data_IF_754571254632
#
_entry.id   IF_754571254632
#
_cell.length_a   1.000
_cell.length_b   1.000
_cell.length_c   1.000
_cell.angle_alpha   90.00
_cell.angle_beta   90.00
_cell.angle_gamma   90.00
#
_symmetry.space_group_name_H-M   'P 1'
#
loop_
_entity.id
_entity.type
_entity.pdbx_description
1 polymer ?
#
# COMPACT_ATOMS: atom_id res chain seq x y z
N UNK A 1 -46.98 -7.41 -77.48
CA UNK A 1 -46.27 -7.00 -76.16
C UNK A 1 -47.65 -6.94 -75.43
N UNK A 2 -48.15 -8.52 -74.58
CA UNK A 2 -48.89 -8.05 -73.51
C UNK A 2 -48.14 -8.21 -72.28
N UNK A 3 -48.97 -7.46 -71.69
CA UNK A 3 -48.28 -7.74 -69.93
C UNK A 3 -48.70 -8.96 -69.54
N UNK A 4 -47.37 -9.39 -68.62
CA UNK A 4 -47.69 -10.77 -67.62
C UNK A 4 -47.54 -10.52 -66.24
N UNK A 5 -47.86 -9.45 -65.96
CA UNK A 5 -47.79 -8.85 -64.45
C UNK A 5 -49.14 -8.84 -63.70
N UNK A 6 -50.22 -9.27 -63.93
CA UNK A 6 -51.74 -9.48 -63.54
C UNK A 6 -52.16 -10.60 -62.32
N UNK A 7 -51.11 -12.04 -62.51
CA UNK A 7 -51.87 -13.16 -62.52
C UNK A 7 -51.34 -13.47 -61.25
N UNK A 8 -50.14 -13.21 -60.48
CA UNK A 8 -50.07 -13.83 -59.32
C UNK A 8 -50.05 -13.07 -57.92
N UNK A 9 -51.33 -12.49 -57.91
CA UNK A 9 -51.54 -11.61 -56.16
C UNK A 9 -52.39 -12.10 -55.82
N UNK A 10 -53.06 -13.27 -56.08
CA UNK A 10 -54.45 -13.69 -55.51
C UNK A 10 -54.47 -15.24 -54.58
N UNK A 11 -53.70 -15.51 -55.04
CA UNK A 11 -53.61 -17.27 -54.20
C UNK A 11 -52.67 -17.46 -52.69
N UNK A 12 -52.21 -16.47 -52.16
CA UNK A 12 -51.15 -16.86 -50.67
C UNK A 12 -51.12 -16.62 -49.72
N UNK A 13 -52.33 -15.46 -49.35
CA UNK A 13 -52.94 -15.11 -48.38
C UNK A 13 -53.23 -15.10 -47.12
N UNK A 14 -53.87 -16.76 -47.00
CA UNK A 14 -54.72 -17.49 -45.85
C UNK A 14 -54.12 -18.85 -44.82
N UNK A 15 -52.70 -19.07 -45.25
CA UNK A 15 -52.13 -20.24 -44.21
C UNK A 15 -51.09 -20.24 -43.79
N UNK A 16 -50.74 -18.93 -44.05
CA UNK A 16 -49.17 -18.70 -43.65
C UNK A 16 -49.41 -17.90 -41.75
N UNK A 17 -50.92 -17.14 -41.59
CA UNK A 17 -50.34 -15.94 -40.63
C UNK A 17 -50.69 -17.19 -39.34
N UNK A 18 -51.51 -18.15 -39.19
CA UNK A 18 -51.23 -18.83 -37.98
C UNK A 18 -50.07 -19.71 -37.60
N UNK A 19 -49.40 -20.20 -38.71
CA UNK A 19 -47.90 -20.70 -38.76
C UNK A 19 -47.37 -20.09 -38.06
N UNK A 20 -46.75 -18.51 -38.16
CA UNK A 20 -45.91 -17.86 -37.98
C UNK A 20 -46.20 -16.92 -36.38
N UNK A 21 -47.23 -17.04 -36.16
CA UNK A 21 -47.84 -16.73 -34.37
C UNK A 21 -47.80 -17.74 -34.04
N UNK A 22 -47.87 -19.00 -34.26
CA UNK A 22 -47.22 -20.41 -33.03
C UNK A 22 -45.76 -20.28 -33.34
N UNK A 23 -44.43 -20.10 -34.28
CA UNK A 23 -43.46 -19.78 -33.94
C UNK A 23 -42.82 -18.76 -33.10
N UNK A 24 -43.27 -17.65 -33.13
CA UNK A 24 -43.06 -16.67 -32.51
C UNK A 24 -43.60 -16.68 -30.90
N UNK A 25 -44.64 -17.01 -30.67
CA UNK A 25 -44.80 -17.65 -29.26
C UNK A 25 -44.18 -18.75 -28.84
N UNK A 26 -43.37 -19.49 -29.68
CA UNK A 26 -42.84 -20.48 -29.10
C UNK A 26 -41.28 -19.78 -28.96
N UNK A 27 -40.61 -19.25 -29.78
CA UNK A 27 -39.84 -18.53 -29.89
C UNK A 27 -39.33 -17.42 -28.56
N UNK A 28 -40.76 -16.88 -28.07
CA UNK A 28 -40.61 -15.74 -26.90
C UNK A 28 -40.65 -16.83 -25.90
N UNK A 29 -41.62 -17.75 -25.59
CA UNK A 29 -41.20 -18.83 -24.48
C UNK A 29 -39.56 -19.19 -24.31
N UNK A 30 -39.15 -19.75 -25.68
CA UNK A 30 -37.70 -20.05 -25.53
C UNK A 30 -36.45 -19.03 -24.83
N UNK A 31 -37.02 -17.71 -25.19
CA UNK A 31 -35.92 -16.53 -24.99
C UNK A 31 -36.79 -16.35 -23.09
N UNK A 32 -37.40 -16.80 -22.72
CA UNK A 32 -37.84 -16.37 -21.35
C UNK A 32 -36.78 -17.71 -20.67
N UNK A 33 -37.27 -18.75 -20.80
CA UNK A 33 -36.01 -20.00 -20.10
C UNK A 33 -34.89 -19.76 -20.43
N UNK A 34 -34.50 -19.15 -22.01
CA UNK A 34 -32.68 -18.54 -21.69
C UNK A 34 -32.71 -17.47 -20.60
N UNK A 35 -33.61 -16.66 -20.75
CA UNK A 35 -33.06 -15.48 -19.76
C UNK A 35 -33.17 -15.76 -18.06
N UNK A 36 -34.36 -17.14 -17.94
CA UNK A 36 -34.20 -17.62 -16.30
C UNK A 36 -33.14 -18.69 -16.43
N UNK A 37 -32.37 -19.17 -17.07
CA UNK A 37 -31.53 -19.75 -17.25
C UNK A 37 -30.34 -19.34 -16.64
N UNK A 38 -30.07 -18.19 -17.43
CA UNK A 38 -28.59 -17.07 -17.05
C UNK A 38 -28.91 -16.86 -16.23
N UNK A 39 -29.90 -16.59 -15.43
CA UNK A 39 -30.52 -15.82 -14.16
C UNK A 39 -30.20 -16.85 -13.16
N UNK A 40 -30.59 -17.92 -13.16
CA UNK A 40 -29.74 -19.31 -12.00
C UNK A 40 -28.50 -19.69 -12.59
N UNK A 41 -27.71 -19.82 -13.22
CA UNK A 41 -25.97 -19.53 -13.67
C UNK A 41 -25.35 -18.47 -13.23
N UNK A 42 -25.86 -17.29 -13.05
CA UNK A 42 -25.84 -16.06 -12.56
C UNK A 42 -25.36 -16.29 -10.72
N UNK A 43 -26.95 -16.53 -10.33
CA UNK A 43 -27.13 -17.08 -8.82
C UNK A 43 -26.67 -18.21 -8.09
N UNK A 44 -25.89 -19.03 -9.00
CA UNK A 44 -25.19 -19.86 -9.17
C UNK A 44 -23.56 -19.63 -8.74
N UNK A 45 -23.15 -18.56 -9.77
CA UNK A 45 -21.96 -18.76 -9.85
C UNK A 45 -21.30 -17.31 -8.96
N UNK A 46 -22.29 -16.73 -8.09
CA UNK A 46 -22.50 -15.57 -7.31
C UNK A 46 -22.24 -16.63 -5.78
N UNK A 47 -22.95 -17.42 -5.64
CA UNK A 47 -23.09 -18.70 -4.80
C UNK A 47 -21.61 -19.29 -4.78
N UNK A 48 -20.84 -19.68 -5.34
CA UNK A 48 -19.88 -20.29 -5.54
C UNK A 48 -18.02 -19.38 -5.10
N UNK A 49 -18.88 -18.05 -5.42
CA UNK A 49 -18.07 -17.37 -5.28
C UNK A 49 -17.78 -16.72 -3.90
N UNK A 50 -19.20 -16.63 -3.28
CA UNK A 50 -19.33 -16.25 -1.81
C UNK A 50 -19.01 -17.46 -0.67
N UNK A 51 -19.03 -19.21 -1.41
CA UNK A 51 -18.78 -19.90 -0.18
C UNK A 51 -17.19 -20.09 -0.08
N UNK A 52 -17.04 -19.96 -0.85
CA UNK A 52 -15.14 -19.55 -0.79
C UNK A 52 -14.31 -18.44 0.55
N UNK A 53 -15.53 -17.31 -0.16
CA UNK A 53 -14.79 -16.64 0.21
C UNK A 53 -15.60 -15.89 2.36
N UNK A 54 -16.66 -17.32 2.31
CA UNK A 54 -17.27 -16.95 3.62
C UNK A 54 -16.62 -17.95 4.74
N UNK A 55 -15.76 -19.25 4.11
CA UNK A 55 -15.14 -19.80 4.52
C UNK A 55 -13.64 -19.74 4.42
N UNK A 56 -13.13 -18.41 4.66
CA UNK A 56 -11.86 -18.41 4.80
C UNK A 56 -11.54 -17.59 6.20
N UNK A 57 -12.65 -17.16 6.59
CA UNK A 57 -12.59 -16.43 7.59
C UNK A 57 -12.07 -17.03 8.89
N UNK A 58 -12.46 -18.12 9.08
CA UNK A 58 -11.84 -19.31 10.21
C UNK A 58 -10.41 -19.98 9.93
N UNK A 59 -9.58 -19.26 9.19
CA UNK A 59 -8.51 -20.27 9.57
C UNK A 59 -8.08 -19.77 11.12
N UNK A 60 -7.85 -20.18 12.35
CA UNK A 60 -7.21 -20.12 13.27
C UNK A 60 -5.98 -19.82 13.51
N UNK A 61 -5.69 -18.40 13.33
CA UNK A 61 -4.46 -17.99 12.96
C UNK A 61 -4.04 -18.38 14.83
N UNK A 62 -3.10 -19.24 15.05
CA UNK A 62 -2.25 -18.89 16.28
C UNK A 62 -2.08 -17.50 16.74
N UNK A 63 -2.60 -17.95 18.32
CA UNK A 63 -3.09 -17.18 19.16
C UNK A 63 -1.55 -16.23 19.33
N UNK A 64 -0.94 -15.66 18.61
CA UNK A 64 -0.05 -14.46 18.30
C UNK A 64 -0.68 -13.14 18.45
N UNK A 65 -1.75 -12.88 18.78
CA UNK A 65 -2.45 -11.68 18.21
C UNK A 65 -1.86 -10.17 19.13
N UNK A 66 -0.65 -10.39 19.80
CA UNK A 66 -0.35 -8.81 20.19
C UNK A 66 0.87 -8.26 19.37
N UNK A 67 1.77 -8.96 18.59
CA UNK A 67 2.56 -8.02 17.67
C UNK A 67 2.64 -8.83 16.07
N UNK A 68 2.90 -8.01 15.15
CA UNK A 68 3.45 -7.97 13.98
C UNK A 68 4.71 -7.05 13.62
N UNK A 69 5.52 -7.96 13.53
CA UNK A 69 6.64 -7.27 12.62
C UNK A 69 6.93 -7.30 11.57
N UNK A 70 7.09 -6.54 10.53
CA UNK A 70 7.26 -6.86 9.02
C UNK A 70 8.50 -6.39 8.57
N UNK A 71 8.73 -7.45 7.64
CA UNK A 71 10.38 -7.31 7.09
C UNK A 71 10.09 -6.97 5.79
N UNK A 72 10.61 -5.20 5.21
CA UNK A 72 10.18 -4.90 4.15
C UNK A 72 11.66 -5.41 3.12
N UNK A 73 10.98 -6.12 1.86
CA UNK A 73 12.04 -6.83 0.87
C UNK A 73 11.66 -6.41 -0.46
N UNK A 74 12.40 -6.69 -1.38
CA UNK A 74 12.27 -6.68 -2.42
C UNK A 74 13.48 -8.01 -3.35
N UNK A 75 14.08 -9.01 -2.51
CA UNK A 75 14.71 -10.03 -3.08
C UNK A 75 15.13 -10.78 -1.76
N UNK A 76 15.31 -12.05 -2.27
CA UNK A 76 15.66 -12.92 -0.86
C UNK A 76 16.98 -12.90 -0.06
N UNK A 77 17.01 -12.83 1.44
CA UNK A 77 18.20 -12.33 2.49
C UNK A 77 17.74 -13.94 3.49
N UNK A 78 18.54 -13.89 4.32
CA UNK A 78 19.19 -15.41 5.09
C UNK A 78 18.97 -14.17 6.18
N UNK A 79 18.26 -14.36 7.03
CA UNK A 79 18.44 -14.55 8.51
C UNK A 79 17.60 -15.14 9.50
N UNK A 80 18.50 -16.21 10.54
CA UNK A 80 17.53 -16.86 11.50
C UNK A 80 16.68 -16.01 12.65
N UNK A 81 16.76 -14.59 12.56
CA UNK A 81 15.75 -14.15 13.55
C UNK A 81 14.22 -14.36 13.32
N UNK A 82 14.31 -14.22 11.78
CA UNK A 82 12.70 -14.22 11.24
C UNK A 82 12.35 -15.29 11.48
N UNK A 83 12.68 -16.48 12.34
CA UNK A 83 11.82 -17.86 12.26
C UNK A 83 11.01 -18.09 13.56
N UNK A 84 11.26 -16.62 14.54
CA UNK A 84 9.59 -16.46 14.98
C UNK A 84 8.65 -15.60 14.45
N UNK A 85 7.72 -16.60 14.97
CA UNK A 85 6.21 -16.11 14.34
C UNK A 85 5.64 -14.76 14.42
N UNK A 86 6.30 -14.03 15.37
CA UNK A 86 5.83 -12.51 14.80
C UNK A 86 5.85 -11.71 13.18
N UNK A 87 7.55 -12.33 13.10
CA UNK A 87 8.08 -11.72 11.95
C UNK A 87 7.21 -11.92 10.57
N UNK A 88 6.83 -11.59 9.62
CA UNK A 88 6.02 -11.51 8.43
C UNK A 88 7.12 -10.95 7.52
N UNK A 89 6.62 -11.09 6.21
CA UNK A 89 7.44 -10.78 5.20
C UNK A 89 6.81 -9.91 4.16
N UNK A 90 7.12 -8.53 4.18
CA UNK A 90 6.60 -8.38 2.92
C UNK A 90 7.13 -8.32 1.58
N UNK A 91 6.40 -8.76 0.37
CA UNK A 91 7.47 -8.52 -0.87
C UNK A 91 6.32 -8.52 -1.87
N UNK A 92 6.92 -7.59 -2.83
CA UNK A 92 5.35 -7.46 -4.02
C UNK A 92 5.97 -8.43 -4.88
N UNK A 93 6.86 -9.43 -5.77
CA UNK A 93 6.96 -10.17 -6.02
C UNK A 93 7.37 -11.62 -5.02
N UNK A 94 6.73 -12.36 -5.18
CA UNK A 94 7.37 -13.97 -4.57
C UNK A 94 8.28 -14.63 -5.65
N UNK A 95 8.47 -14.58 -6.58
CA UNK A 95 9.30 -15.50 -7.07
C UNK A 95 10.91 -14.68 -6.83
N UNK A 96 10.97 -13.84 -5.59
CA UNK A 96 12.22 -13.18 -5.64
C UNK A 96 12.40 -13.91 -4.37
N UNK A 97 11.27 -14.82 -3.56
CA UNK A 97 11.52 -14.91 -2.12
C UNK A 97 11.97 -16.95 -2.32
N UNK A 98 12.74 -17.17 -1.81
CA UNK A 98 12.94 -18.78 -1.89
C UNK A 98 12.01 -19.40 -0.85
N UNK A 99 11.31 -20.54 -0.53
CA UNK A 99 10.40 -21.11 -0.28
C UNK A 99 10.58 -21.80 1.20
N UNK A 100 12.24 -22.17 1.13
CA UNK A 100 12.84 -22.37 2.96
C UNK A 100 12.17 -21.64 3.48
N UNK A 101 11.79 -20.40 3.70
CA UNK A 101 11.13 -19.49 5.22
C UNK A 101 9.76 -20.29 5.19
N UNK A 102 10.01 -21.09 6.32
CA UNK A 102 8.08 -21.02 6.84
C UNK A 102 7.51 -19.98 7.82
N UNK A 103 8.37 -18.63 7.09
CA UNK A 103 7.59 -17.24 7.49
C UNK A 103 6.60 -16.73 6.36
N UNK A 104 5.36 -16.60 6.95
CA UNK A 104 4.37 -16.33 6.15
C UNK A 104 4.86 -14.73 5.40
N UNK A 105 4.73 -15.24 3.84
CA UNK A 105 5.20 -13.81 3.04
C UNK A 105 3.69 -13.61 2.63
N UNK A 106 3.37 -12.34 2.99
CA UNK A 106 2.22 -11.15 2.50
C UNK A 106 2.53 -10.35 0.99
N UNK A 107 1.98 -11.03 -0.32
CA UNK A 107 2.22 -10.34 -1.57
C UNK A 107 1.52 -8.98 -1.02
N UNK A 108 2.17 -7.80 -1.22
CA UNK A 108 1.81 -6.64 -1.60
C UNK A 108 1.12 -6.24 -2.69
N UNK A 109 0.96 -6.33 -3.99
CA UNK A 109 0.86 -5.95 -4.87
C UNK A 109 -0.54 -5.72 -5.74
N UNK A 110 -1.51 -6.41 -5.53
CA UNK A 110 -2.66 -6.69 -6.31
C UNK A 110 -3.93 -5.30 -5.54
N UNK A 111 -3.88 -5.72 -3.95
CA UNK A 111 -4.84 -4.50 -3.45
C UNK A 111 -3.93 -3.39 -2.82
N UNK A 112 -2.92 -2.99 -3.32
CA UNK A 112 -1.72 -1.87 -3.05
C UNK A 112 -2.24 -0.69 -3.97
N UNK A 113 -2.90 0.33 -3.09
CA UNK A 113 -3.72 1.34 -4.26
C UNK A 113 -2.18 2.06 -4.73
N UNK A 114 -1.10 1.87 -4.17
CA UNK A 114 0.18 2.66 -4.28
C UNK A 114 1.35 1.54 -5.15
N UNK A 115 0.77 0.72 -5.86
CA UNK A 115 1.71 -0.26 -6.56
C UNK A 115 2.10 0.04 -7.87
N UNK A 116 1.30 1.02 -8.37
CA UNK A 116 1.99 1.66 -9.40
C UNK A 116 2.95 2.79 -9.29
N UNK A 117 3.24 2.79 -8.15
CA UNK A 117 4.21 4.18 -7.28
C UNK A 117 5.51 3.64 -6.18
N UNK A 118 5.40 2.22 -6.34
CA UNK A 118 6.21 1.64 -5.12
C UNK A 118 7.63 1.70 -5.59
N UNK A 119 8.49 2.26 -6.60
CA UNK A 119 9.61 2.11 -6.88
C UNK A 119 10.00 3.72 -6.23
N UNK A 120 9.00 5.00 -6.55
CA UNK A 120 9.16 6.22 -5.60
C UNK A 120 8.64 5.99 -4.18
N UNK A 121 7.90 5.51 -3.65
CA UNK A 121 7.53 5.09 -2.29
C UNK A 121 8.39 4.33 -1.36
N UNK A 122 9.00 3.44 -2.64
CA UNK A 122 10.20 2.14 -1.38
C UNK A 122 9.44 1.40 -0.77
N UNK A 123 9.66 1.12 0.62
CA UNK A 123 8.79 0.76 1.67
C UNK A 123 7.86 0.81 2.19
N UNK A 124 7.56 2.22 1.71
CA UNK A 124 6.47 3.24 1.92
C UNK A 124 5.28 2.85 1.37
N UNK A 125 5.45 2.32 0.12
CA UNK A 125 4.20 1.12 -0.54
C UNK A 125 3.93 0.21 0.36
N UNK A 126 4.64 -0.75 0.83
CA UNK A 126 4.51 -1.94 1.34
C UNK A 126 3.46 -1.44 2.61
N UNK A 127 4.19 -0.38 2.94
CA UNK A 127 3.57 -0.03 4.81
C UNK A 127 2.33 0.27 4.51
N UNK A 128 1.86 1.12 3.44
CA UNK A 128 0.37 1.86 2.61
C UNK A 128 -0.23 0.73 3.20
N UNK A 129 -0.10 -0.40 2.56
CA UNK A 129 -0.90 -1.97 2.06
C UNK A 129 -1.67 -2.53 3.73
N UNK A 130 -0.54 -2.16 4.36
CA UNK A 130 -0.69 -2.98 6.36
C UNK A 130 -1.02 -1.51 6.79
N UNK A 131 -0.96 -0.50 6.74
CA UNK A 131 -1.96 0.61 6.89
C UNK A 131 -3.35 0.68 6.51
N UNK A 132 -3.72 -0.12 5.37
CA UNK A 132 -5.22 -0.33 5.07
C UNK A 132 -5.51 -1.00 5.95
N UNK A 133 -4.97 -2.43 5.98
CA UNK A 133 -5.43 -3.26 7.12
C UNK A 133 -5.88 -3.74 8.07
N UNK A 134 -4.90 -2.38 8.70
CA UNK A 134 -5.04 -1.94 10.05
C UNK A 134 -6.44 -1.11 10.38
N UNK A 135 -6.28 -0.38 9.49
CA UNK A 135 -7.28 0.91 9.17
C UNK A 135 -8.98 0.45 9.33
N UNK A 136 -9.01 -0.84 8.34
CA UNK A 136 -10.12 -1.63 7.66
C UNK A 136 -10.85 -2.76 8.90
N UNK A 137 -9.85 -2.68 10.16
CA UNK A 137 -9.79 -4.19 11.14
C UNK A 137 -9.47 -5.30 10.48
N UNK A 138 -8.88 -5.21 9.10
CA UNK A 138 -8.79 -6.90 8.52
C UNK A 138 -7.38 -7.39 9.67
N UNK A 139 -6.56 -6.46 10.09
CA UNK A 139 -5.40 -6.96 10.97
C UNK A 139 -5.73 -6.11 12.45
N UNK A 140 -5.65 -7.12 13.90
CA UNK A 140 -5.76 -6.49 14.96
C UNK A 140 -4.97 -6.76 15.53
N UNK A 141 -3.31 -6.54 15.54
CA UNK A 141 -2.75 -6.82 16.60
C UNK A 141 -1.82 -5.72 17.59
N UNK A 142 -2.04 -5.62 18.15
CA UNK A 142 -1.97 -4.54 19.50
C UNK A 142 -0.32 -3.65 18.78
N UNK A 143 0.54 -4.46 18.99
CA UNK A 143 1.51 -3.76 18.11
C UNK A 143 1.85 -4.26 16.82
N UNK A 144 2.64 -3.21 15.89
CA UNK A 144 2.89 -3.07 14.76
C UNK A 144 4.56 -2.49 14.37
N UNK A 145 5.09 -3.35 13.92
CA UNK A 145 6.91 -2.68 13.70
C UNK A 145 7.17 -2.92 12.29
N UNK A 146 8.12 -2.21 11.41
CA UNK A 146 8.75 -2.46 10.44
C UNK A 146 9.77 -2.14 10.21
N UNK A 147 10.54 -2.74 9.43
CA UNK A 147 11.79 -3.26 9.26
C UNK A 147 12.49 -3.45 8.11
N UNK A 148 13.37 -3.40 7.44
CA UNK A 148 14.44 -3.33 6.47
C UNK A 148 14.88 -4.80 6.24
N UNK A 149 14.87 -5.71 4.91
CA UNK A 149 15.26 -7.08 4.89
C UNK A 149 16.58 -6.89 5.76
N UNK A 150 17.76 -5.63 5.48
CA UNK A 150 19.19 -5.25 5.73
C UNK A 150 19.22 -4.73 7.05
N UNK A 151 18.20 -4.72 7.92
CA UNK A 151 18.45 -3.62 8.92
C UNK A 151 17.28 -3.98 10.09
N UNK A 152 17.70 -4.82 11.02
CA UNK A 152 17.19 -5.30 11.68
C UNK A 152 17.11 -4.47 13.65
N UNK A 153 15.94 -4.57 14.30
CA UNK A 153 17.04 -4.15 15.68
C UNK A 153 17.30 -5.24 16.47
N UNK A 154 18.18 -4.73 16.80
CA UNK A 154 19.28 -5.73 17.72
C UNK A 154 18.93 -6.03 19.14
N UNK A 155 17.51 -7.23 19.37
CA UNK A 155 16.55 -7.41 20.56
C UNK A 155 18.17 -9.43 20.83
N UNK A 156 19.02 -9.14 20.70
CA UNK A 156 19.51 -10.46 20.74
C UNK A 156 18.81 -11.42 20.19
N UNK A 157 18.91 -12.01 21.23
CA UNK A 157 18.32 -13.67 21.41
C UNK A 157 16.51 -13.46 20.46
N UNK A 158 15.43 -12.71 21.32
CA UNK A 158 14.35 -12.55 21.33
C UNK A 158 13.68 -11.49 21.23
N UNK A 159 12.54 -11.48 21.00
CA UNK A 159 11.51 -9.75 20.75
C UNK A 159 11.64 -9.71 22.41
N UNK A 160 11.56 -8.19 22.96
CA UNK A 160 11.39 -8.12 24.46
C UNK A 160 9.46 -8.35 24.90
N UNK A 161 9.21 -7.96 25.63
CA UNK A 161 8.13 -8.47 26.16
C UNK A 161 7.98 -6.41 26.14
N UNK A 162 7.05 -6.21 24.96
CA UNK A 162 6.55 -5.02 24.46
C UNK A 162 5.51 -4.44 24.97
N UNK A 163 4.64 -5.67 26.04
CA UNK A 163 3.76 -4.93 26.90
C UNK A 163 4.04 -3.80 27.93
N UNK A 164 5.09 -4.26 28.86
CA UNK A 164 6.25 -3.88 29.38
C UNK A 164 7.09 -2.94 29.14
N UNK A 165 7.33 -2.33 27.97
CA UNK A 165 8.10 -1.63 27.27
C UNK A 165 7.39 -0.55 27.08
N UNK A 166 6.22 -0.52 26.35
CA UNK A 166 5.14 0.46 25.97
C UNK A 166 4.38 1.05 27.37
N UNK A 167 4.92 0.18 28.69
CA UNK A 167 4.34 0.67 30.04
C UNK A 167 5.04 2.30 29.78
N UNK A 168 6.67 2.57 29.42
CA UNK A 168 7.51 3.04 29.84
C UNK A 168 7.75 4.18 28.70
N UNK A 169 7.14 3.56 27.43
CA UNK A 169 7.66 4.39 25.94
C UNK A 169 6.51 4.23 25.50
N UNK A 170 6.67 5.26 23.76
CA UNK A 170 5.41 5.84 22.93
C UNK A 170 5.96 4.92 22.18
N UNK A 171 7.31 4.72 21.34
CA UNK A 171 7.54 4.21 20.11
C UNK A 171 8.89 3.51 20.68
N UNK A 172 9.49 2.40 19.70
CA UNK A 172 10.50 2.09 19.46
C UNK A 172 10.83 2.50 18.25
N UNK A 173 12.46 3.25 18.52
CA UNK A 173 13.02 3.84 17.11
C UNK A 173 14.46 3.50 16.67
N UNK A 174 15.07 3.28 15.65
CA UNK A 174 16.37 2.60 15.51
C UNK A 174 17.16 4.30 16.07
N UNK A 175 18.82 3.93 16.54
CA UNK A 175 19.63 4.87 16.89
C UNK A 175 19.19 6.41 15.77
N UNK A 176 19.23 7.47 16.34
CA UNK A 176 19.47 8.73 15.72
C UNK A 176 20.76 8.86 14.75
N UNK A 177 20.85 9.45 13.29
CA UNK A 177 21.69 9.75 13.09
C UNK A 177 22.05 11.20 12.82
N UNK A 178 23.16 11.68 13.64
CA UNK A 178 23.41 13.10 13.39
C UNK A 178 24.14 13.05 12.15
N UNK A 179 23.98 14.75 11.53
CA UNK A 179 24.60 16.23 10.79
C UNK A 179 24.94 16.53 10.94
N UNK A 180 26.06 17.76 10.40
CA UNK A 180 26.42 18.74 10.83
C UNK A 180 25.65 19.82 10.14
N UNK A 181 24.71 20.05 9.74
CA UNK A 181 23.37 20.89 9.02
C UNK A 181 22.19 20.32 9.46
N UNK A 182 21.25 21.10 9.26
CA UNK A 182 19.71 20.53 9.63
C UNK A 182 19.42 19.94 8.92
N UNK A 183 17.86 19.22 9.51
CA UNK A 183 17.37 18.10 8.55
C UNK A 183 16.80 18.56 7.15
N UNK A 184 16.64 19.81 7.07
CA UNK A 184 16.40 20.54 5.62
C UNK A 184 17.15 20.57 4.91
N UNK A 185 18.31 21.13 5.23
CA UNK A 185 19.61 21.20 4.64
C UNK A 185 20.30 19.70 4.14
N UNK A 186 20.15 18.98 4.77
CA UNK A 186 20.18 17.60 4.96
C UNK A 186 19.32 17.06 3.74
N UNK A 187 18.46 17.19 3.44
CA UNK A 187 17.59 16.63 2.21
C UNK A 187 17.70 17.68 1.23
N UNK A 188 17.87 19.04 1.28
CA UNK A 188 18.53 19.95 0.02
C UNK A 188 19.69 19.12 -0.57
N UNK A 189 20.91 18.89 -0.20
CA UNK A 189 21.87 18.25 -0.69
C UNK A 189 22.03 16.76 -0.74
N UNK A 190 20.80 16.21 -0.85
CA UNK A 190 20.85 14.71 -1.23
C UNK A 190 19.79 15.14 -2.24
N UNK A 191 18.86 15.52 -2.63
CA UNK A 191 17.32 14.97 -3.33
C UNK A 191 16.91 16.27 -3.63
N UNK A 192 16.23 16.33 -4.89
CA UNK A 192 15.05 17.58 -4.74
C UNK A 192 14.38 17.92 -4.14
N UNK A 193 14.75 19.25 -3.68
CA UNK A 193 14.46 20.13 -2.33
C UNK A 193 12.63 20.46 -2.29
N UNK A 194 12.20 20.90 -3.39
CA UNK A 194 11.08 21.38 -3.98
C UNK A 194 10.06 20.31 -3.62
N UNK A 195 9.95 18.82 -3.60
CA UNK A 195 9.42 18.18 -2.98
C UNK A 195 8.79 18.24 -1.50
N UNK A 196 10.36 18.09 -0.98
CA UNK A 196 9.68 18.74 0.78
C UNK A 196 9.56 19.55 0.62
N UNK A 197 9.92 20.82 -0.30
CA UNK A 197 9.09 22.26 0.56
C UNK A 197 7.40 21.79 0.45
N UNK A 198 7.11 21.26 -0.96
CA UNK A 198 5.64 21.43 -0.90
C UNK A 198 5.08 20.07 -0.17
N UNK A 199 5.56 19.53 0.57
CA UNK A 199 5.18 18.63 1.68
C UNK A 199 4.80 19.75 3.18
N UNK A 200 5.98 20.40 2.96
CA UNK A 200 5.59 21.53 4.61
C UNK A 200 5.04 22.44 3.93
N UNK A 201 4.40 23.08 2.74
CA UNK A 201 3.11 24.04 2.56
C UNK A 201 1.70 23.00 2.54
N UNK A 202 1.80 21.56 2.29
CA UNK A 202 0.49 20.86 2.65
C UNK A 202 0.34 20.46 3.75
N UNK A 203 1.60 20.47 5.00
CA UNK A 203 1.63 19.82 6.05
C UNK A 203 0.66 21.64 6.72
N UNK A 204 1.53 22.99 6.49
CA UNK A 204 0.89 24.16 6.95
C UNK A 204 -0.63 24.33 6.71
N UNK A 205 -1.21 24.31 5.66
CA UNK A 205 -2.05 24.19 4.94
C UNK A 205 -3.76 23.56 5.19
N UNK A 206 -2.80 22.26 5.72
CA UNK A 206 -4.06 20.93 5.77
C UNK A 206 -4.02 20.14 7.02
N UNK A 207 -2.74 20.06 7.77
CA UNK A 207 -2.11 19.35 9.09
C UNK A 207 -2.03 20.76 9.80
N UNK A 208 -2.27 21.86 10.17
CA UNK A 208 -2.03 22.62 10.68
C UNK A 208 -1.21 22.65 12.62
N UNK A 209 -1.76 21.18 12.80
CA UNK A 209 -2.17 20.86 14.08
C UNK A 209 -0.41 20.45 13.67
N UNK A 210 0.13 20.15 12.85
CA UNK A 210 1.71 19.01 13.03
C UNK A 210 2.79 20.28 12.23
N UNK A 211 2.51 21.47 11.61
CA UNK A 211 3.17 22.31 11.49
C UNK A 211 3.96 22.71 12.48
N UNK A 212 3.66 23.17 13.52
CA UNK A 212 4.96 23.69 14.34
C UNK A 212 5.82 22.21 14.81
N UNK A 213 5.79 21.08 14.30
CA UNK A 213 6.66 19.75 14.81
C UNK A 213 7.46 20.00 13.39
N UNK A 214 6.99 20.26 12.40
CA UNK A 214 7.77 20.15 10.97
C UNK A 214 8.74 21.09 11.43
N UNK A 215 7.99 22.13 11.26
CA UNK A 215 9.16 23.17 11.64
C UNK A 215 10.11 22.96 12.44
N UNK A 216 10.12 22.29 13.43
CA UNK A 216 10.80 21.88 14.85
C UNK A 216 11.65 21.18 14.18
N UNK A 217 11.31 19.82 13.55
CA UNK A 217 12.13 18.63 12.83
C UNK A 217 12.99 19.22 11.77
N UNK A 218 12.57 20.25 11.00
CA UNK A 218 13.50 20.58 9.81
C UNK A 218 14.65 21.44 10.49
N UNK A 219 14.82 21.82 11.42
CA UNK A 219 16.17 22.66 12.06
C UNK A 219 16.62 22.13 13.34
N UNK A 220 16.82 20.50 13.28
CA UNK A 220 17.09 19.49 13.81
C UNK A 220 18.67 18.89 13.27
N UNK A 221 19.58 18.93 13.61
CA UNK A 221 20.86 17.67 12.92
C UNK A 221 20.68 16.53 13.13
N UNK A 222 19.11 16.03 13.55
CA UNK A 222 19.81 14.42 13.41
C UNK A 222 18.38 14.16 13.37
N UNK A 223 17.73 12.66 13.14
CA UNK A 223 16.62 11.76 12.64
C UNK A 223 16.85 10.54 12.73
N UNK A 224 15.15 10.08 12.94
CA UNK A 224 15.60 8.27 12.52
C UNK A 224 15.30 7.94 11.51
N UNK A 225 16.16 7.30 10.83
CA UNK A 225 16.21 7.03 9.37
C UNK A 225 15.29 5.16 9.16
N UNK A 226 15.46 4.73 8.08
CA UNK A 226 14.63 3.61 7.29
C UNK A 226 13.84 3.18 7.31
N UNK A 227 12.69 3.84 8.09
CA UNK A 227 11.36 4.07 8.03
C UNK A 227 10.95 2.56 9.12
N UNK A 228 12.39 2.26 10.33
CA UNK A 228 11.85 1.20 11.36
C UNK A 228 11.25 1.53 12.40
N UNK A 229 10.76 1.07 13.04
CA UNK A 229 9.76 1.37 14.22
C UNK A 229 8.89 0.05 15.11
N UNK A 230 8.79 0.37 16.08
CA UNK A 230 7.54 -0.16 16.75
C UNK A 230 6.53 0.64 17.81
N UNK A 231 5.31 0.71 17.30
CA UNK A 231 4.55 1.30 18.05
C UNK A 231 3.19 0.74 17.97
N UNK A 232 2.50 0.59 18.97
CA UNK A 232 0.93 0.76 18.97
C UNK A 232 -0.21 1.15 17.74
N UNK A 233 -1.00 -0.09 17.76
CA UNK A 233 -1.93 -0.13 16.28
C UNK A 233 -2.30 1.63 16.21
N UNK A 234 -3.00 2.00 16.81
CA UNK A 234 -3.49 3.11 17.14
C UNK A 234 -3.02 4.35 16.93
N UNK A 235 -1.20 4.07 17.33
CA UNK A 235 -0.06 5.38 16.73
C UNK A 235 0.21 5.08 15.32
N UNK A 236 0.13 3.50 14.96
CA UNK A 236 0.16 3.56 13.25
C UNK A 236 -0.88 3.52 12.39
N UNK A 237 -2.49 3.76 12.82
CA UNK A 237 -3.48 4.43 12.26
C UNK A 237 -2.84 5.96 11.95
N UNK A 238 -2.92 6.61 13.09
CA UNK A 238 -2.68 8.13 12.84
C UNK A 238 -1.61 8.57 12.21
N UNK A 239 0.12 7.46 12.29
CA UNK A 239 0.89 8.08 11.39
C UNK A 239 0.66 7.62 10.16
N UNK A 240 -0.28 6.76 9.77
CA UNK A 240 -0.61 6.35 8.29
C UNK A 240 -1.56 7.74 7.79
N UNK A 241 -2.28 8.26 8.26
CA UNK A 241 -3.79 8.84 8.11
C UNK A 241 -2.75 10.48 7.89
N UNK A 242 -1.70 10.65 9.05
CA UNK A 242 -1.12 11.54 8.48
C UNK A 242 -0.15 11.73 7.60
N UNK A 243 0.78 11.27 7.48
CA UNK A 243 1.64 10.26 6.51
C UNK A 243 1.35 10.61 4.83
N UNK A 244 0.40 9.32 4.71
CA UNK A 244 -0.01 8.85 3.62
C UNK A 244 -0.78 10.34 3.14
N UNK A 245 -1.76 10.73 3.90
CA UNK A 245 -2.58 12.00 3.76
C UNK A 245 -2.05 13.14 2.73
N UNK A 246 -0.50 13.60 3.20
CA UNK A 246 0.18 14.76 3.10
C UNK A 246 0.46 14.07 1.89
N UNK A 247 1.03 13.17 0.98
CA UNK A 247 1.75 12.33 0.61
C UNK A 247 0.71 12.12 -1.00
N UNK A 248 -0.69 11.85 -0.65
CA UNK A 248 -1.35 11.85 -1.90
C UNK A 248 -2.03 13.40 -2.11
N UNK A 249 -1.30 14.54 -1.51
CA UNK A 249 -1.75 16.05 -1.88
C UNK A 249 -0.24 16.27 -2.20
N UNK A 250 1.40 15.67 -2.26
CA UNK A 250 2.19 15.85 -3.01
C UNK A 250 1.97 15.19 -4.51
N UNK A 251 1.55 13.58 -4.23
CA UNK A 251 1.28 13.11 -5.75
C UNK A 251 0.15 14.04 -6.59
N UNK A 252 -0.96 14.58 -5.81
CA UNK A 252 -2.08 15.19 -6.44
C UNK A 252 -1.62 16.47 -7.27
N UNK A 253 -0.61 17.27 -6.69
CA UNK A 253 -0.32 18.38 -7.27
C UNK A 253 0.67 18.39 -8.37
N UNK A 254 1.38 16.76 -8.23
CA UNK A 254 2.65 17.23 -9.29
C UNK A 254 2.06 16.10 -10.22
N UNK A 255 0.62 15.54 -10.09
CA UNK A 255 -0.28 14.34 -10.79
C UNK A 255 0.57 13.37 -11.37
N UNK A 256 1.41 13.17 -9.84
CA UNK A 256 1.96 11.44 -9.71
C UNK A 256 0.67 10.24 -9.64
N UNK A 257 0.43 9.44 -11.06
CA UNK A 257 -0.25 8.46 -10.78
C UNK A 257 0.61 6.74 -10.82
N UNK A 258 1.65 7.14 -11.54
CA UNK A 258 2.56 5.53 -11.80
C UNK A 258 4.40 6.34 -11.26
N UNK A 259 5.38 5.24 -10.97
CA UNK A 259 6.35 5.56 -11.28
C UNK A 259 6.96 6.12 -12.38
N UNK A 260 6.50 6.15 -13.81
CA UNK A 260 7.00 6.44 -15.13
C UNK A 260 6.64 8.36 -15.17
N UNK A 261 5.79 8.66 -13.92
CA UNK A 261 5.24 9.99 -14.02
C UNK A 261 6.21 10.63 -12.74
N UNK A 262 6.46 9.90 -11.53
CA UNK A 262 7.89 10.72 -11.05
C UNK A 262 9.13 10.28 -11.89
N UNK A 263 9.73 9.68 -12.70
CA UNK A 263 10.64 9.47 -13.02
C UNK A 263 11.04 10.81 -14.40
N UNK A 264 9.63 10.70 -14.95
CA UNK A 264 9.52 11.76 -16.07
C UNK A 264 9.65 13.60 -15.61
N UNK A 265 9.41 13.62 -13.91
CA UNK A 265 9.63 14.71 -13.31
C UNK A 265 10.99 14.86 -13.02
N UNK A 266 11.17 13.84 -12.70
CA UNK A 266 12.62 13.92 -12.02
C UNK A 266 13.70 14.13 -12.79
N UNK A 267 13.79 13.41 -14.31
CA UNK A 267 14.30 13.62 -15.14
C UNK A 267 14.63 15.26 -15.34
N UNK A 268 13.31 15.61 -15.61
CA UNK A 268 13.33 17.34 -15.81
C UNK A 268 13.86 18.46 -14.82
N UNK A 269 14.09 17.81 -13.61
CA UNK A 269 14.49 18.74 -12.85
C UNK A 269 15.61 17.60 -12.20
N UNK A 270 16.60 16.77 -12.56
CA UNK A 270 17.46 16.28 -11.91
C UNK A 270 18.46 17.22 -12.06
N UNK A 271 19.02 18.60 -12.99
CA UNK A 271 19.83 19.33 -12.75
C UNK A 271 19.46 20.35 -11.39
N UNK A 272 17.99 20.90 -10.76
CA UNK A 272 18.39 21.52 -9.81
C UNK A 272 18.44 20.52 -8.01
N UNK A 273 18.63 19.22 -8.26
CA UNK A 273 19.31 18.46 -7.25
C UNK A 273 20.86 18.71 -6.84
N UNK A 274 21.07 19.47 -5.87
CA UNK A 274 22.56 19.53 -5.17
C UNK A 274 23.14 17.86 -5.01
N UNK A 275 22.83 16.87 -5.54
CA UNK A 275 23.28 15.71 -4.49
C UNK A 275 23.74 15.01 -5.66
N UNK A 276 23.61 13.54 -5.64
CA UNK A 276 23.47 13.06 -7.00
C UNK A 276 22.24 12.90 -7.92
N UNK A 277 23.00 12.92 -9.37
CA UNK A 277 22.31 13.10 -10.45
C UNK A 277 21.36 11.74 -11.21
N UNK A 278 21.51 10.34 -9.96
CA UNK A 278 21.14 9.38 -10.25
C UNK A 278 19.58 9.49 -10.72
N UNK A 279 18.95 9.25 -11.91
CA UNK A 279 17.38 9.41 -12.21
C UNK A 279 17.04 8.51 -10.81
N UNK A 280 17.57 7.16 -10.93
CA UNK A 280 16.67 5.94 -10.46
C UNK A 280 16.72 6.04 -9.14
N UNK A 281 17.80 6.52 -8.24
CA UNK A 281 18.07 7.58 -6.88
C UNK A 281 16.99 8.32 -6.44
N UNK A 282 16.93 9.54 -7.41
CA UNK A 282 16.04 10.66 -6.93
C UNK A 282 14.81 9.64 -7.34
N UNK A 283 14.20 9.20 -8.35
CA UNK A 283 12.85 8.77 -8.71
C UNK A 283 12.11 7.97 -7.04
N UNK A 284 13.17 7.59 -6.26
CA UNK A 284 12.89 7.25 -4.83
C UNK A 284 12.20 8.75 -3.75
N UNK A 285 12.05 9.53 -4.49
CA UNK A 285 11.47 10.70 -4.27
C UNK A 285 10.83 10.86 -2.95
N UNK A 286 9.54 9.97 -2.95
CA UNK A 286 8.04 9.70 -2.17
C UNK A 286 8.83 8.34 -0.76
N UNK A 287 9.53 7.87 -0.81
CA UNK A 287 10.20 7.45 0.16
C UNK A 287 10.66 7.96 1.20
N UNK A 288 12.03 8.96 0.65
CA UNK A 288 12.52 10.03 1.05
C UNK A 288 11.57 11.23 1.90
N UNK A 289 10.36 11.70 1.10
CA UNK A 289 9.75 12.70 1.88
C UNK A 289 9.11 11.66 2.97
N UNK A 290 8.43 10.57 2.88
CA UNK A 290 7.63 9.57 3.46
C UNK A 290 8.43 9.81 4.80
N UNK A 291 9.98 9.61 4.75
CA UNK A 291 10.91 8.88 6.14
C UNK A 291 11.08 10.67 7.24
N UNK A 292 10.99 11.42 6.37
CA UNK A 292 10.53 12.75 7.10
C UNK A 292 9.69 13.33 7.84
N UNK A 293 8.34 12.90 7.11
CA UNK A 293 7.49 13.12 7.86
C UNK A 293 6.98 11.99 8.92
N UNK A 294 7.43 11.09 8.81
CA UNK A 294 7.38 10.06 10.06
C UNK A 294 8.44 10.83 11.07
N UNK A 295 9.51 11.22 11.02
CA UNK A 295 10.15 12.24 11.98
C UNK A 295 9.33 13.48 12.30
N UNK A 296 8.01 13.58 11.69
CA UNK A 296 7.18 14.99 11.80
C UNK A 296 6.53 14.30 12.87
N UNK A 297 6.18 13.42 12.70
CA UNK A 297 5.16 12.63 13.34
C UNK A 297 5.37 11.96 14.19
N UNK A 298 6.50 11.22 15.12
CA UNK A 298 7.01 11.84 15.83
C UNK A 298 7.61 12.60 17.07
N UNK A 299 7.82 13.73 16.41
CA UNK A 299 8.27 14.69 17.31
C UNK A 299 6.87 14.89 17.72
N UNK A 300 5.69 15.18 17.14
CA UNK A 300 4.15 15.48 17.82
C UNK A 300 4.00 14.75 18.90
N UNK A 301 3.67 13.34 18.35
CA UNK A 301 2.96 12.35 19.39
C UNK A 301 3.55 11.45 20.65
N UNK A 302 5.55 11.66 20.72
CA UNK A 302 6.16 10.77 21.14
C UNK A 302 7.21 11.47 22.07
N UNK A 303 6.74 11.45 23.37
CA UNK A 303 7.74 11.89 24.13
C UNK A 303 8.76 11.03 24.83
N UNK A 304 8.35 10.03 25.30
CA UNK A 304 9.20 9.25 25.56
C UNK A 304 9.84 8.00 24.78
N UNK A 305 10.57 8.07 23.58
CA UNK A 305 11.22 7.63 22.60
C UNK A 305 12.40 6.47 23.43
N UNK A 306 12.04 4.98 22.63
CA UNK A 306 13.23 4.13 22.86
C UNK A 306 14.05 3.86 22.05
N UNK A 307 15.28 4.60 21.97
CA UNK A 307 16.26 4.08 20.83
C UNK A 307 16.99 2.54 20.71
N UNK A 308 16.82 2.14 19.57
CA UNK A 308 17.07 0.65 19.38
C UNK A 308 18.30 0.55 18.86
N UNK A 309 19.87 -0.04 19.41
CA UNK A 309 20.72 -0.66 17.96
C UNK A 309 20.17 -1.18 16.82
N UNK A 310 20.38 -0.76 15.40
CA UNK A 310 19.66 -1.54 13.91
C UNK A 310 21.40 -2.57 13.69
N UNK A 311 21.39 -3.81 13.96
CA UNK A 311 21.75 -4.58 13.00
C UNK A 311 21.94 -4.63 11.35
N UNK A 312 22.62 -4.54 10.97
CA UNK A 312 23.43 -4.62 9.42
C UNK A 312 23.54 -6.23 8.91
N UNK A 313 22.54 -6.87 8.04
CA UNK A 313 22.41 -7.76 7.81
C UNK A 313 23.29 -8.44 6.28
#
# INVERSE_FOLDING_TARGET
>A
MIDNEKINEQLEKPILEPIIEIKEDKKKKYEIYISIFKFILLCLSIVIIAIPYSKKSKSEEPSIGLVNLYINTHKDFANNLIYNPAYKILCDDLSQIKNEYKIKVIPTNENNTLYQKRVSYCEGAKMHYIWQLYKTGNITSKYVGFFHYRRLFDFKNDIPDLDSLFKNYDVLLPQRMYFPYSMYDQFKKSHIVHFLDEAIEIIKDKYPEYYPSAKSFFQKKWANFCNIFIMKKEDFIKWGDFVYGVMYEVDKKNNFTTDADVRNLITKEINKCEGTKDINYQSRIGGYVLERLSNVFYDKHFQKRKEIKVISL
#
